data_IF_850689750905
#
_entry.id   IF_850689750905
#
_cell.length_a   1.000
_cell.length_b   1.000
_cell.length_c   1.000
_cell.angle_alpha   90.00
_cell.angle_beta   90.00
_cell.angle_gamma   90.00
#
_symmetry.space_group_name_H-M   'P 1'
#
loop_
_entity.id
_entity.type
_entity.pdbx_description
1 polymer ?
#
# COMPACT_ATOMS: atom_id res chain seq x y z
N UNK A 1 5.25 5.13 5.37
CA UNK A 1 5.00 5.00 6.82
C UNK A 1 6.01 6.42 7.06
N UNK A 2 5.65 7.60 6.14
CA UNK A 2 6.63 8.73 6.56
C UNK A 2 6.57 9.76 7.38
N UNK A 3 4.98 9.93 7.53
CA UNK A 3 4.49 10.50 9.12
C UNK A 3 4.90 12.32 8.75
N UNK A 4 5.20 12.92 7.40
CA UNK A 4 5.76 13.55 7.33
C UNK A 4 7.06 14.34 7.97
N UNK A 5 7.89 13.52 8.12
CA UNK A 5 8.98 12.96 8.07
C UNK A 5 10.38 13.27 7.32
N UNK A 6 10.43 14.58 7.30
CA UNK A 6 11.50 15.10 6.07
C UNK A 6 12.75 13.78 6.16
N UNK A 7 13.21 13.98 7.18
CA UNK A 7 14.53 13.31 7.17
C UNK A 7 14.35 11.71 7.00
N UNK A 8 13.43 11.48 7.38
CA UNK A 8 12.71 9.65 7.39
C UNK A 8 12.92 9.50 5.65
N UNK A 9 12.18 10.24 5.39
CA UNK A 9 11.88 10.15 3.52
C UNK A 9 12.87 10.24 2.79
N UNK A 10 13.61 11.50 3.16
CA UNK A 10 14.61 11.36 2.52
C UNK A 10 16.45 10.18 2.94
N UNK A 11 16.31 9.51 4.06
CA UNK A 11 16.98 8.38 4.79
C UNK A 11 16.46 7.79 3.61
N UNK A 12 15.18 6.75 3.82
CA UNK A 12 14.55 5.92 2.67
C UNK A 12 15.46 5.78 1.41
N UNK A 13 15.09 6.74 0.66
CA UNK A 13 15.87 7.06 -0.71
C UNK A 13 16.86 7.52 -1.12
N UNK A 14 17.77 7.91 -0.09
CA UNK A 14 19.00 7.84 0.00
C UNK A 14 19.92 7.20 -0.87
N UNK A 15 20.34 7.62 -2.18
CA UNK A 15 21.14 6.54 -2.72
C UNK A 15 20.22 6.35 -4.17
N UNK A 16 19.07 5.82 -4.00
CA UNK A 16 18.40 5.96 -5.40
C UNK A 16 18.36 6.24 -6.41
N UNK A 17 18.38 6.10 -7.85
CA UNK A 17 18.40 6.92 -8.83
C UNK A 17 17.59 6.00 -9.88
N UNK A 18 17.00 7.70 -10.49
CA UNK A 18 15.76 7.22 -11.41
C UNK A 18 16.10 5.95 -12.41
N UNK A 19 17.36 5.67 -12.66
CA UNK A 19 17.81 4.65 -13.65
C UNK A 19 17.28 3.15 -12.61
N UNK A 20 17.25 3.07 -11.36
CA UNK A 20 16.97 1.92 -10.81
C UNK A 20 15.69 1.48 -10.80
N UNK A 21 14.73 2.16 -11.56
CA UNK A 21 13.11 1.57 -11.09
C UNK A 21 12.42 2.04 -12.59
N UNK A 22 11.53 1.41 -12.28
CA UNK A 22 10.35 1.70 -13.66
C UNK A 22 9.33 2.53 -13.25
N UNK A 23 9.00 2.55 -11.95
CA UNK A 23 7.42 2.65 -10.67
C UNK A 23 8.29 3.13 -9.91
N UNK A 24 7.88 4.00 -8.52
CA UNK A 24 8.36 4.23 -7.43
C UNK A 24 6.62 4.62 -6.73
N UNK A 25 6.86 3.62 -5.26
CA UNK A 25 5.22 3.63 -4.93
C UNK A 25 5.41 4.02 -3.23
N UNK A 26 4.54 4.80 -3.32
CA UNK A 26 4.28 5.34 -1.95
C UNK A 26 2.83 4.76 -1.48
N UNK A 27 3.68 3.97 -0.33
CA UNK A 27 2.43 3.03 0.14
C UNK A 27 2.02 3.24 1.66
N UNK A 28 1.30 4.62 1.24
CA UNK A 28 0.31 5.24 2.84
C UNK A 28 1.24 6.12 3.87
N UNK A 29 0.54 6.61 4.43
CA UNK A 29 1.04 6.82 5.86
C UNK A 29 2.38 7.95 5.68
N UNK A 30 1.91 8.79 4.41
CA UNK A 30 3.10 9.59 4.02
C UNK A 30 2.56 11.19 4.44
N UNK A 31 1.42 11.04 5.19
CA UNK A 31 0.77 12.36 6.23
C UNK A 31 0.47 11.59 7.39
N UNK A 32 0.78 12.52 8.39
CA UNK A 32 0.07 12.25 9.61
C UNK A 32 -1.30 12.93 9.47
N UNK A 33 -1.45 13.91 9.23
CA UNK A 33 -2.99 14.68 8.88
C UNK A 33 -2.89 15.46 7.44
N UNK A 34 -4.01 15.17 6.78
CA UNK A 34 -3.92 16.31 6.03
C UNK A 34 -4.94 18.19 6.51
N UNK A 35 -4.07 18.27 6.95
CA UNK A 35 -4.95 19.73 7.58
C UNK A 35 -4.66 21.29 7.11
N UNK A 36 -4.25 21.20 5.96
CA UNK A 36 -4.18 22.41 4.97
C UNK A 36 -4.00 21.68 3.37
N UNK A 37 -4.52 22.28 2.48
CA UNK A 37 -4.96 22.28 1.49
C UNK A 37 -3.62 21.78 0.67
N UNK A 38 -2.40 21.99 1.01
CA UNK A 38 -1.32 21.79 0.39
C UNK A 38 -0.44 21.02 0.74
N UNK A 39 -0.45 20.42 2.07
CA UNK A 39 -0.09 19.48 2.89
C UNK A 39 0.82 18.45 1.72
N UNK A 40 -0.14 17.91 0.78
CA UNK A 40 0.96 17.02 -0.01
C UNK A 40 1.97 17.52 -1.09
N UNK A 41 0.96 18.86 -1.39
CA UNK A 41 2.83 19.46 -2.21
C UNK A 41 4.02 19.84 -1.43
N UNK A 42 3.75 20.18 -0.28
CA UNK A 42 5.08 21.00 0.60
C UNK A 42 5.63 19.62 1.36
N UNK A 43 5.18 18.70 1.42
CA UNK A 43 5.48 17.65 2.58
C UNK A 43 5.36 16.03 2.38
N UNK A 44 4.71 15.35 1.05
CA UNK A 44 4.88 14.43 0.41
C UNK A 44 5.55 14.53 -1.10
N UNK A 45 5.26 15.33 -1.46
CA UNK A 45 5.53 15.11 -3.04
C UNK A 45 6.55 16.18 -3.52
N UNK A 46 7.07 16.69 -2.62
CA UNK A 46 8.62 17.73 -2.72
C UNK A 46 9.88 16.91 -2.75
N UNK A 47 9.48 15.51 -2.02
CA UNK A 47 10.93 14.69 -2.26
C UNK A 47 11.12 13.80 -3.65
N UNK A 48 9.54 14.10 -4.26
CA UNK A 48 10.11 13.13 -6.11
C UNK A 48 10.93 13.68 -6.65
N UNK A 49 10.78 15.01 -7.04
CA UNK A 49 11.31 15.35 -8.32
C UNK A 49 13.05 15.01 -8.16
N UNK A 50 13.28 15.11 -6.52
CA UNK A 50 14.63 14.58 -6.44
C UNK A 50 15.34 12.93 -6.97
N UNK A 51 13.79 12.06 -7.07
CA UNK A 51 14.35 10.89 -7.57
C UNK A 51 13.67 10.91 -9.01
N UNK A 52 12.72 11.45 -9.47
CA UNK A 52 12.44 11.17 -10.69
C UNK A 52 11.41 12.41 -11.13
N UNK A 53 11.50 12.62 -12.88
CA UNK A 53 10.83 13.34 -12.85
C UNK A 53 9.97 13.23 -13.91
N UNK A 54 10.03 11.68 -14.63
CA UNK A 54 9.43 11.05 -15.68
C UNK A 54 9.21 9.62 -15.71
N UNK A 55 9.09 8.60 -14.00
CA UNK A 55 8.59 7.75 -13.75
C UNK A 55 7.62 7.68 -13.21
N UNK A 56 6.59 7.03 -13.48
CA UNK A 56 5.08 6.94 -12.61
C UNK A 56 5.05 6.67 -11.32
N UNK A 57 4.32 7.50 -10.52
CA UNK A 57 4.39 7.47 -9.41
C UNK A 57 2.97 7.02 -9.09
N UNK A 58 2.82 5.51 -8.30
CA UNK A 58 1.92 5.26 -7.35
C UNK A 58 1.26 5.55 -6.12
N UNK A 59 0.44 5.65 -5.96
CA UNK A 59 0.02 5.88 -4.63
C UNK A 59 -1.09 5.19 -3.90
N UNK A 60 -1.06 4.81 -2.76
CA UNK A 60 -1.66 3.48 -2.02
C UNK A 60 -2.03 4.80 -0.99
N UNK A 61 -3.09 4.82 -0.26
CA UNK A 61 -3.74 6.14 0.76
C UNK A 61 -3.68 4.67 2.11
N UNK A 62 -3.25 5.89 3.06
CA UNK A 62 -2.89 5.11 4.57
C UNK A 62 -4.06 6.11 4.93
N UNK A 63 -4.52 4.84 6.35
CA UNK A 63 -5.39 5.62 7.35
C UNK A 63 -4.90 6.99 7.90
N UNK A 64 -3.84 7.60 8.06
CA UNK A 64 -3.59 8.38 8.12
C UNK A 64 -4.32 9.87 7.36
N UNK A 65 -4.07 9.91 6.02
CA UNK A 65 -4.55 10.03 5.29
C UNK A 65 -6.08 10.48 5.05
N UNK A 66 -6.68 9.68 5.63
CA UNK A 66 -8.51 10.03 5.76
C UNK A 66 -8.17 11.35 6.79
N UNK A 67 -7.60 11.53 7.70
CA UNK A 67 -7.36 12.34 8.49
C UNK A 67 -7.08 13.78 8.52
N UNK A 68 -8.10 14.82 9.04
CA UNK A 68 -7.76 16.17 8.97
C UNK A 68 -9.06 16.64 8.26
N UNK A 69 -8.63 17.77 8.50
CA UNK A 69 -9.81 18.75 7.50
C UNK A 69 -10.01 19.09 5.93
N UNK A 70 -8.36 18.79 5.77
CA UNK A 70 -8.70 18.59 4.07
C UNK A 70 -8.14 17.73 3.66
N UNK A 71 -8.34 16.06 4.44
CA UNK A 71 -8.00 14.71 3.65
C UNK A 71 -8.99 14.87 2.66
N UNK A 72 -10.27 15.32 2.48
CA UNK A 72 -11.25 15.49 1.18
C UNK A 72 -10.59 16.00 0.07
N UNK A 73 -9.72 16.85 0.01
CA UNK A 73 -8.64 16.94 -1.20
C UNK A 73 -8.11 15.41 -1.60
N UNK A 74 -7.38 14.82 -0.89
CA UNK A 74 -6.90 13.84 -1.60
C UNK A 74 -6.52 13.17 -2.97
N UNK A 75 -8.11 12.93 -3.22
CA UNK A 75 -8.00 12.83 -4.67
C UNK A 75 -7.84 13.90 -6.36
N UNK A 76 -7.60 15.21 -5.41
CA UNK A 76 -7.05 16.59 -6.37
C UNK A 76 -5.94 15.95 -6.64
N UNK A 77 -5.00 15.96 -5.62
CA UNK A 77 -3.35 15.16 -6.05
C UNK A 77 -2.97 13.99 -6.31
N UNK A 78 -3.71 12.45 -6.24
CA UNK A 78 -3.63 11.73 -6.48
C UNK A 78 -5.07 11.03 -7.15
N UNK A 79 -5.07 12.07 -8.53
CA UNK A 79 -6.12 11.11 -9.13
C UNK A 79 -5.70 9.80 -9.58
N UNK A 80 -6.93 8.59 -9.64
CA UNK A 80 -7.48 7.61 -10.01
C UNK A 80 -8.37 7.22 -11.01
N UNK A 81 -7.91 6.06 -11.39
CA UNK A 81 -8.82 5.95 -12.83
C UNK A 81 -9.86 5.43 -12.30
N UNK A 82 -10.70 4.65 -11.40
CA UNK A 82 -11.53 4.82 -10.34
C UNK A 82 -12.46 5.72 -10.28
N UNK A 83 -11.70 7.09 -9.81
CA UNK A 83 -12.05 8.02 -8.71
C UNK A 83 -12.03 7.56 -7.76
N UNK A 84 -11.90 6.33 -7.06
CA UNK A 84 -11.99 5.74 -5.55
C UNK A 84 -10.08 5.68 -5.43
N UNK A 85 -9.81 5.36 -4.35
CA UNK A 85 -8.41 5.08 -3.61
C UNK A 85 -8.02 4.01 -3.96
N UNK A 86 -8.62 3.06 -4.44
CA UNK A 86 -8.43 1.92 -5.27
C UNK A 86 -8.82 2.04 -6.69
N UNK A 87 -7.68 1.03 -7.23
CA UNK A 87 -7.55 0.59 -8.46
C UNK A 87 -6.45 -0.64 -9.12
N UNK A 88 -6.87 -0.94 -10.79
CA UNK A 88 -5.66 -2.13 -11.11
C UNK A 88 -4.70 -1.25 -11.78
N UNK A 89 -3.52 -1.48 -11.77
CA UNK A 89 -2.33 -1.05 -13.23
C UNK A 89 -2.00 -2.30 -13.87
N UNK A 90 -1.24 -2.11 -14.18
CA UNK A 90 -0.19 -3.13 -15.31
C UNK A 90 1.16 -2.34 -15.47
N UNK A 91 2.46 -3.40 -15.09
CA UNK A 91 3.69 -2.57 -15.05
C UNK A 91 4.20 -4.23 -15.72
N UNK A 92 4.74 -4.16 -16.92
CA UNK A 92 5.72 -5.00 -17.54
C UNK A 92 4.72 -6.68 -17.01
N UNK A 93 5.29 -7.46 -16.95
CA UNK A 93 4.94 -8.53 -15.95
C UNK A 93 4.03 -8.68 -14.94
N UNK A 94 3.91 -7.52 -14.18
CA UNK A 94 3.09 -7.27 -12.79
C UNK A 94 1.89 -6.56 -13.15
N UNK A 95 0.78 -7.21 -12.31
CA UNK A 95 -0.31 -6.65 -11.97
C UNK A 95 -0.34 -6.24 -10.67
N UNK A 96 -0.81 -4.80 -10.56
CA UNK A 96 -0.73 -4.35 -9.10
C UNK A 96 -1.88 -3.64 -9.18
N UNK A 97 -2.59 -4.68 -7.97
CA UNK A 97 -4.23 -4.46 -7.35
C UNK A 97 -3.20 -3.52 -6.03
N UNK A 98 -4.08 -1.95 -6.13
CA UNK A 98 -3.77 -0.91 -4.97
C UNK A 98 -4.86 -0.97 -4.31
N UNK A 99 -4.77 -1.39 -3.53
CA UNK A 99 -5.91 -0.97 -2.32
C UNK A 99 -6.12 -0.26 -1.21
N UNK A 100 -7.07 -0.42 -0.53
CA UNK A 100 -7.04 0.94 0.52
C UNK A 100 -8.02 0.16 1.94
N UNK A 101 -7.39 -0.03 2.80
CA UNK A 101 -7.93 -0.42 4.28
C UNK A 101 -9.07 0.33 5.22
N UNK A 102 -8.74 1.31 4.50
CA UNK A 102 -9.68 2.89 5.16
C UNK A 102 -9.38 3.02 6.64
N UNK A 103 -9.45 3.00 7.78
CA UNK A 103 -9.26 3.02 8.99
C UNK A 103 -9.26 1.80 10.29
N UNK A 104 -8.42 2.18 11.43
CA UNK A 104 -8.61 0.75 11.94
C UNK A 104 -9.50 -0.04 12.82
N UNK A 105 -10.30 1.08 13.02
CA UNK A 105 -11.58 0.87 13.85
C UNK A 105 -12.83 0.65 13.01
N UNK A 106 -13.70 0.08 14.13
CA UNK A 106 -15.39 -0.12 13.33
C UNK A 106 -15.79 1.35 13.19
N UNK A 107 -16.78 1.95 12.02
CA UNK A 107 -17.41 3.21 12.24
C UNK A 107 -18.02 3.82 13.42
N UNK A 108 -18.49 2.94 14.76
CA UNK A 108 -19.24 2.73 15.68
C UNK A 108 -17.88 3.59 16.48
N UNK A 109 -16.57 3.26 16.64
CA UNK A 109 -15.59 4.14 17.28
C UNK A 109 -15.95 5.71 17.58
N UNK A 110 -16.17 5.59 19.09
CA UNK A 110 -16.09 7.33 19.86
C UNK A 110 -15.48 8.18 18.92
N UNK A 111 -14.35 8.02 18.82
CA UNK A 111 -12.63 9.16 17.86
C UNK A 111 -13.46 9.12 16.41
N UNK A 112 -14.30 7.96 15.41
CA UNK A 112 -15.27 8.54 14.19
C UNK A 112 -16.74 9.66 14.78
N UNK A 113 -17.05 9.78 15.80
CA UNK A 113 -18.02 10.72 16.02
C UNK A 113 -19.59 10.70 15.15
N UNK A 114 -19.10 9.62 14.30
CA UNK A 114 -20.32 9.50 13.65
C UNK A 114 -20.15 9.75 12.30
N UNK A 115 -19.42 10.06 11.62
CA UNK A 115 -18.94 11.10 10.68
C UNK A 115 -18.26 10.62 9.01
N UNK A 116 -17.85 8.60 10.08
CA UNK A 116 -17.27 7.85 8.46
C UNK A 116 -18.22 6.60 8.49
N UNK A 117 -17.61 6.42 7.50
CA UNK A 117 -18.26 4.98 6.88
C UNK A 117 -17.65 3.63 6.24
N UNK A 118 -16.24 3.72 6.53
CA UNK A 118 -15.61 2.57 6.16
C UNK A 118 -15.88 1.26 6.15
N UNK A 119 -16.63 0.95 6.71
CA UNK A 119 -17.37 -0.83 6.56
C UNK A 119 -17.76 -0.88 5.84
N UNK A 120 -18.61 0.29 4.68
CA UNK A 120 -19.71 -0.03 3.57
C UNK A 120 -18.31 0.30 2.17
N UNK A 121 -17.50 1.20 2.79
CA UNK A 121 -16.84 1.33 1.69
C UNK A 121 -15.75 -0.02 1.48
N UNK A 122 -15.05 -0.46 2.64
CA UNK A 122 -14.76 -1.60 2.31
C UNK A 122 -15.49 -2.63 1.35
N UNK A 123 -16.70 -3.04 1.96
CA UNK A 123 -17.38 -3.74 1.54
C UNK A 123 -17.51 -3.57 -0.19
N UNK A 124 -17.42 -2.14 -0.22
CA UNK A 124 -18.03 -2.01 -1.81
C UNK A 124 -15.92 -2.20 -2.64
N UNK A 125 -15.25 -2.01 -1.90
CA UNK A 125 -14.31 -2.15 -2.34
C UNK A 125 -13.76 -3.77 -2.54
N UNK A 126 -14.71 -4.68 -1.91
CA UNK A 126 -14.38 -6.31 -1.91
C UNK A 126 -15.37 -6.62 -3.30
N UNK A 127 -16.37 -5.72 -3.51
CA UNK A 127 -17.43 -5.89 -4.89
C UNK A 127 -16.64 -5.59 -6.15
N UNK A 128 -15.89 -4.25 -5.94
CA UNK A 128 -14.86 -4.35 -6.87
C UNK A 128 -13.59 -4.83 -6.86
N UNK A 129 -12.76 -5.84 -6.40
CA UNK A 129 -12.08 -6.75 -6.41
C UNK A 129 -12.24 -7.80 -7.08
N UNK A 130 -13.85 -8.45 -6.82
CA UNK A 130 -14.44 -9.57 -7.48
C UNK A 130 -14.17 -9.59 -8.91
N UNK A 131 -14.70 -8.76 -9.71
CA UNK A 131 -14.75 -7.61 -10.87
C UNK A 131 -13.29 -7.79 -11.26
N UNK A 132 -12.79 -6.56 -11.22
CA UNK A 132 -11.05 -6.29 -11.84
C UNK A 132 -10.69 -7.65 -11.96
N UNK A 133 -10.82 -8.26 -10.62
CA UNK A 133 -9.66 -9.68 -11.34
C UNK A 133 -10.02 -9.97 -12.44
N UNK A 134 -10.92 -9.93 -12.79
CA UNK A 134 -11.50 -10.87 -14.45
C UNK A 134 -10.99 -9.95 -15.47
N UNK A 135 -10.26 -8.54 -15.04
CA UNK A 135 -9.62 -7.63 -16.15
C UNK A 135 -8.53 -8.38 -16.99
N UNK A 136 -8.26 -8.51 -18.10
CA UNK A 136 -7.10 -9.13 -18.83
C UNK A 136 -5.66 -8.53 -18.57
N UNK A 137 -5.74 -6.87 -17.75
CA UNK A 137 -4.40 -6.45 -17.42
C UNK A 137 -3.95 -7.37 -16.15
N UNK A 138 -5.06 -7.90 -15.22
CA UNK A 138 -4.59 -9.29 -14.01
C UNK A 138 -4.80 -10.45 -14.52
N UNK A 139 -5.37 -10.79 -15.09
CA UNK A 139 -5.61 -11.86 -15.35
C UNK A 139 -4.39 -12.89 -16.64
N UNK A 140 -3.64 -12.04 -17.76
CA UNK A 140 -2.75 -12.58 -18.44
C UNK A 140 -1.11 -11.60 -17.94
N UNK A 141 -1.01 -11.05 -16.14
CA UNK A 141 0.05 -10.76 -15.61
C UNK A 141 0.51 -12.00 -15.20
N UNK A 142 1.90 -12.02 -15.49
CA UNK A 142 2.61 -13.20 -14.92
C UNK A 142 2.89 -13.12 -13.22
N UNK A 143 2.37 -12.48 -12.93
CA UNK A 143 2.82 -11.79 -11.09
C UNK A 143 2.29 -10.78 -10.60
N UNK A 144 1.07 -11.22 -9.42
CA UNK A 144 -0.09 -10.80 -8.78
C UNK A 144 0.17 -10.53 -8.24
N UNK A 145 0.56 -8.83 -7.64
CA UNK A 145 0.88 -8.22 -6.48
C UNK A 145 -0.25 -7.32 -5.88
N UNK A 146 -0.28 -7.56 -4.29
CA UNK A 146 -1.51 -6.45 -3.71
C UNK A 146 -0.98 -5.55 -3.30
N UNK A 147 -1.04 -4.28 -3.05
CA UNK A 147 -0.28 -3.21 -2.27
C UNK A 147 -1.49 -2.48 -1.37
N UNK A 148 -1.24 -2.82 -0.22
CA UNK A 148 -2.62 -2.16 0.76
C UNK A 148 -1.70 -2.08 2.05
N UNK A 149 -2.16 -0.06 2.20
CA UNK A 149 -1.06 -0.15 3.16
C UNK A 149 -1.38 -0.96 4.30
N UNK A 150 -2.78 -0.86 5.57
CA UNK A 150 -2.96 -1.66 6.41
C UNK A 150 -2.96 -3.72 5.93
N UNK A 151 -1.91 -4.09 6.42
CA UNK A 151 -1.96 -5.77 5.97
C UNK A 151 -3.38 -6.34 7.07
N UNK A 152 -3.70 -6.98 6.02
CA UNK A 152 -4.54 -7.97 6.21
C UNK A 152 -4.54 -8.84 7.22
N UNK A 153 -4.27 -8.85 8.43
CA UNK A 153 -3.62 -9.60 9.80
C UNK A 153 -4.59 -10.24 10.53
N UNK A 154 -5.08 -11.43 10.94
CA UNK A 154 -5.66 -12.26 11.47
C UNK A 154 -5.13 -12.86 12.73
N UNK A 155 -3.97 -11.91 13.95
CA UNK A 155 -3.51 -12.41 15.23
C UNK A 155 -4.68 -12.25 16.29
N UNK A 156 -4.62 -12.52 17.80
CA UNK A 156 -4.95 -11.85 18.77
C UNK A 156 -4.99 -10.44 19.29
N UNK A 157 -3.91 -10.13 18.73
CA UNK A 157 -3.70 -8.48 19.04
C UNK A 157 -3.71 -7.73 17.80
N UNK A 158 -4.50 -8.19 16.64
CA UNK A 158 -4.79 -7.61 15.57
C UNK A 158 -6.12 -6.47 15.49
N UNK A 159 -5.80 -5.38 15.19
CA UNK A 159 -7.14 -4.29 15.60
C UNK A 159 -8.00 -4.28 14.52
N UNK A 160 -9.55 -4.16 14.73
CA UNK A 160 -10.62 -4.61 14.30
C UNK A 160 -10.28 -4.07 12.48
N UNK A 161 -9.98 -3.14 12.31
CA UNK A 161 -9.60 -3.02 10.40
C UNK A 161 -8.80 -4.08 9.59
N UNK A 162 -7.54 -4.61 10.69
CA UNK A 162 -7.03 -5.71 10.12
C UNK A 162 -7.80 -6.91 10.18
N UNK A 163 -8.64 -7.58 10.84
CA UNK A 163 -9.34 -8.75 11.33
C UNK A 163 -10.43 -8.38 9.67
N UNK A 164 -11.07 -7.45 9.81
CA UNK A 164 -12.30 -7.48 9.01
C UNK A 164 -11.94 -7.44 7.48
N UNK A 165 -10.57 -6.78 6.89
CA UNK A 165 -9.84 -7.27 5.99
C UNK A 165 -8.97 -8.53 5.24
N UNK A 166 -8.40 -9.34 6.58
CA UNK A 166 -8.61 -10.71 6.32
C UNK A 166 -10.04 -11.57 6.38
N UNK A 167 -10.90 -11.28 7.23
CA UNK A 167 -11.95 -12.19 6.87
C UNK A 167 -12.82 -12.34 5.93
N UNK A 168 -12.49 -10.62 5.03
CA UNK A 168 -13.63 -10.03 4.28
C UNK A 168 -12.71 -9.88 2.56
N UNK A 169 -11.31 -9.98 2.70
CA UNK A 169 -10.73 -9.67 1.32
C UNK A 169 -9.83 -10.49 1.12
N UNK A 170 -8.98 -11.19 2.26
CA UNK A 170 -8.01 -12.01 2.04
C UNK A 170 -8.91 -13.64 0.95
N UNK A 171 -9.93 -13.91 1.23
CA UNK A 171 -10.37 -15.25 0.49
C UNK A 171 -10.80 -14.65 -1.28
N UNK A 172 -11.01 -13.46 -1.41
CA UNK A 172 -10.97 -13.20 -2.62
C UNK A 172 -9.72 -12.99 -3.12
N UNK A 173 -8.74 -12.50 -2.52
CA UNK A 173 -7.40 -12.50 -2.87
C UNK A 173 -6.62 -13.61 -3.33
N UNK A 174 -7.31 -14.49 -2.47
CA UNK A 174 -6.83 -16.07 -2.71
C UNK A 174 -7.36 -16.69 -3.42
N UNK A 175 -8.64 -16.51 -4.02
CA UNK A 175 -9.35 -17.22 -5.67
C UNK A 175 -8.95 -16.30 -6.74
N UNK A 176 -8.57 -14.68 -6.39
CA UNK A 176 -7.77 -14.60 -7.76
C UNK A 176 -6.78 -14.67 -7.81
N UNK A 177 -6.13 -15.50 -6.67
CA UNK A 177 -4.27 -16.19 -7.05
C UNK A 177 -3.38 -14.41 -6.80
N UNK A 178 -3.48 -13.90 -5.71
CA UNK A 178 -2.61 -12.88 -5.55
C UNK A 178 -1.43 -13.91 -5.25
N UNK A 179 0.43 -13.21 -5.85
CA UNK A 179 1.06 -13.69 -5.28
C UNK A 179 1.87 -13.02 -3.75
N UNK A 180 1.71 -11.99 -3.88
CA UNK A 180 2.02 -11.64 -2.44
C UNK A 180 1.39 -10.22 -2.10
N UNK A 181 1.40 -10.15 -1.19
CA UNK A 181 0.58 -8.62 -0.51
C UNK A 181 1.80 -7.32 0.04
N UNK A 182 1.84 -6.24 -0.44
CA UNK A 182 3.21 -5.57 0.41
C UNK A 182 2.15 -4.33 0.95
N UNK A 183 2.63 -4.02 2.67
CA UNK A 183 2.10 -3.33 3.29
C UNK A 183 2.62 -2.41 4.29
N UNK A 184 2.64 -1.96 4.71
CA UNK A 184 3.35 -0.80 5.87
C UNK A 184 2.59 -0.66 7.70
N UNK A 185 1.56 0.24 7.92
CA UNK A 185 1.26 0.80 8.94
C UNK A 185 1.93 0.15 10.62
N UNK A 186 2.32 -0.85 10.43
CA UNK A 186 3.33 -1.38 11.89
C UNK A 186 4.24 -0.65 12.37
N UNK A 187 5.00 -0.09 11.43
CA UNK A 187 6.33 0.35 11.38
C UNK A 187 7.33 -0.56 11.76
N UNK A 188 6.95 -1.54 11.74
CA UNK A 188 8.18 -2.93 11.54
C UNK A 188 8.09 -3.89 10.56
N UNK A 189 9.16 -4.41 10.52
CA UNK A 189 9.19 -5.68 9.53
C UNK A 189 7.91 -6.49 10.04
N UNK A 190 7.05 -6.89 9.19
CA UNK A 190 6.69 -8.17 9.50
C UNK A 190 6.15 -8.85 8.23
N UNK A 191 6.40 -10.52 8.24
CA UNK A 191 6.29 -11.31 7.09
C UNK A 191 5.89 -12.97 7.44
N UNK A 192 4.26 -12.75 7.13
CA UNK A 192 3.22 -13.80 7.33
C UNK A 192 3.85 -14.92 6.28
N UNK A 193 3.89 -16.43 6.42
CA UNK A 193 3.94 -17.17 5.44
C UNK A 193 2.68 -17.60 5.02
N UNK A 194 2.53 -18.34 4.05
CA UNK A 194 1.13 -18.87 3.14
C UNK A 194 0.51 -19.48 4.36
N UNK A 195 -0.27 -19.36 4.70
CA UNK A 195 -1.70 -20.43 5.41
C UNK A 195 -1.52 -19.85 7.14
N UNK A 196 -0.45 -19.01 7.56
CA UNK A 196 0.01 -18.71 9.01
C UNK A 196 -1.45 -17.56 9.32
N UNK A 197 -2.55 -17.10 8.57
CA UNK A 197 -3.54 -16.19 8.68
C UNK A 197 -4.45 -16.34 7.70
N UNK A 198 -4.83 -17.41 6.70
CA UNK A 198 -6.07 -17.92 6.15
C UNK A 198 -5.75 -17.24 4.72
N UNK A 199 -4.66 -16.63 4.60
CA UNK A 199 -3.88 -16.18 3.09
C UNK A 199 -3.09 -17.57 2.76
N UNK A 200 -3.00 -17.25 1.17
CA UNK A 200 -2.53 -19.00 0.47
C UNK A 200 -1.48 -17.62 -0.42
N UNK A 201 -0.90 -16.70 0.16
CA UNK A 201 0.26 -15.91 -0.51
C UNK A 201 0.92 -14.90 0.73
N UNK A 202 2.13 -15.05 0.88
CA UNK A 202 2.70 -14.02 1.66
C UNK A 202 2.34 -12.97 1.99
N UNK A 203 1.97 -12.17 2.91
CA UNK A 203 1.90 -10.61 3.70
C UNK A 203 3.32 -9.94 4.49
N UNK A 204 3.61 -9.33 3.63
CA UNK A 204 4.83 -8.54 3.74
C UNK A 204 4.55 -6.63 4.00
N UNK A 205 4.64 -6.92 5.52
CA UNK A 205 4.77 -4.97 5.93
C UNK A 205 6.18 -4.92 6.40
N UNK A 206 6.46 -4.11 5.30
CA UNK A 206 7.70 -2.97 5.83
C UNK A 206 7.65 -2.18 6.72
N UNK A 207 9.14 -1.77 7.46
CA UNK A 207 9.26 -0.78 8.79
C UNK A 207 9.37 0.63 7.69
N UNK A 208 9.00 1.55 8.55
CA UNK A 208 8.97 3.00 8.76
C UNK A 208 10.60 3.57 8.19
N UNK A 209 11.22 3.18 8.61
CA UNK A 209 13.01 3.10 8.26
C UNK A 209 13.60 2.55 7.13
N UNK A 210 13.13 1.73 6.19
CA UNK A 210 13.37 0.87 5.50
C UNK A 210 12.64 0.99 4.32
N UNK A 211 13.36 0.90 2.59
CA UNK A 211 12.77 0.91 1.64
C UNK A 211 12.87 -0.50 1.30
N UNK A 212 11.79 -0.88 0.19
CA UNK A 212 11.63 -2.40 -0.13
C UNK A 212 11.85 -1.84 -1.66
N UNK A 213 12.19 -2.96 -2.25
CA UNK A 213 12.42 -2.88 -3.75
C UNK A 213 11.99 -4.19 -4.05
N UNK A 214 11.24 -3.93 -5.28
CA UNK A 214 10.63 -5.46 -5.59
C UNK A 214 10.84 -5.74 -7.17
N UNK A 215 11.49 -6.50 -7.62
CA UNK A 215 12.02 -6.67 -8.98
C UNK A 215 11.20 -7.87 -9.32
N UNK A 216 10.77 -7.82 -10.71
CA UNK A 216 10.18 -9.08 -11.26
C UNK A 216 10.59 -9.34 -12.69
N UNK A 217 11.09 -10.75 -13.29
CA UNK A 217 11.73 -10.98 -14.75
C UNK A 217 10.51 -11.94 -15.08
N UNK A 218 11.23 -12.87 -16.27
CA UNK A 218 10.63 -13.75 -16.70
C UNK A 218 10.88 -15.32 -15.96
N UNK A 219 11.62 -15.26 -15.33
CA UNK A 219 12.27 -16.52 -13.95
C UNK A 219 11.46 -16.35 -12.79
N UNK A 220 11.34 -14.81 -11.97
CA UNK A 220 10.74 -15.14 -10.50
C UNK A 220 10.04 -13.86 -10.29
N UNK A 221 10.13 -13.59 -9.11
CA UNK A 221 10.20 -12.09 -8.49
C UNK A 221 11.37 -11.93 -7.43
N UNK A 222 11.47 -10.75 -6.75
CA UNK A 222 12.90 -10.35 -5.93
C UNK A 222 12.43 -9.40 -5.09
N UNK A 223 12.35 -9.31 -3.72
CA UNK A 223 12.10 -8.60 -2.81
C UNK A 223 13.69 -8.06 -2.02
N UNK A 224 13.90 -6.88 -1.76
CA UNK A 224 15.36 -6.38 -1.25
C UNK A 224 14.44 -5.21 -0.37
N UNK A 225 14.92 -5.91 1.27
CA UNK A 225 14.72 -4.16 2.12
C UNK A 225 15.97 -3.58 2.34
N UNK A 226 15.99 -2.38 2.19
CA UNK A 226 17.07 -1.58 3.28
C UNK A 226 17.04 -0.75 4.33
N UNK A 227 17.58 -0.52 5.03
CA UNK A 227 17.54 -0.02 5.95
C UNK A 227 18.08 1.34 5.47
N UNK A 228 17.96 3.21 5.97
CA UNK A 228 18.03 3.99 5.64
C UNK A 228 19.93 4.49 5.94
N UNK A 229 20.64 3.37 5.67
CA UNK A 229 22.01 3.47 5.86
C UNK A 229 22.18 2.93 4.48
N UNK A 230 21.43 1.97 3.82
CA UNK A 230 21.21 1.62 2.42
C UNK A 230 22.20 -0.18 2.80
N UNK A 231 22.55 -0.82 4.15
CA UNK A 231 22.16 -1.93 4.32
C UNK A 231 21.14 -3.28 3.89
N UNK A 232 21.64 -3.77 3.12
CA UNK A 232 20.49 -5.09 2.97
C UNK A 232 20.15 -5.79 4.69
N UNK A 233 18.67 -6.23 5.00
CA UNK A 233 18.38 -6.25 5.68
C UNK A 233 17.25 -7.10 5.99
N UNK A 234 16.71 -7.32 4.77
CA UNK A 234 15.78 -8.96 4.50
C UNK A 234 16.09 -8.93 3.25
N UNK A 235 15.69 -10.69 2.52
CA UNK A 235 15.68 -10.66 1.25
C UNK A 235 15.28 -11.92 1.03
N UNK A 236 13.94 -11.80 -0.25
CA UNK A 236 12.76 -12.85 -0.39
C UNK A 236 12.72 -12.67 -2.02
N UNK A 237 12.44 -14.07 -2.43
CA UNK A 237 12.81 -14.81 -3.68
C UNK A 237 11.16 -15.68 -4.07
N UNK A 238 10.85 -15.53 -5.28
CA UNK A 238 9.97 -16.69 -6.28
C UNK A 238 10.09 -16.90 -7.41
#
# INVERSE_FOLDING_TARGET
DIHLNDDRYKGVVKGVKSSDFDFFVMNGDMASYISEADTMLRHVFHVVPSLTSSIPTVYTRGNHETRGRDAHLLPKFCPTSTGRPYYLLRQGPVAILVLDGGEDKPDEAPEYSGTVEFDKFRAEEVEWIKEVVKDPLFTEAKYKVAVMHIPALKFPDSWWGQLWLNENMVPVLNEAGVDIMLSGHHHKHIYIKPGECGNDFPILANDEEARLEFEADSKGYHIRIYDMTGKLTHSYDK
#
